data_IF_660030065951
#
_entry.id   IF_660030065951
#
_cell.length_a   1.000
_cell.length_b   1.000
_cell.length_c   1.000
_cell.angle_alpha   90.00
_cell.angle_beta   90.00
_cell.angle_gamma   90.00
#
_symmetry.space_group_name_H-M   'P 1'
#
loop_
_entity.id
_entity.type
_entity.pdbx_description
1 polymer ?
#
# COMPACT_ATOMS: atom_id res chain seq x y z
N UNK A 1 7.89 9.01 -33.48
CA UNK A 1 6.13 8.78 -34.05
C UNK A 1 5.88 8.85 -32.42
N UNK A 2 4.16 9.03 -32.32
CA UNK A 2 3.80 8.65 -31.24
C UNK A 2 2.42 7.80 -31.25
N UNK A 3 2.21 6.92 -30.06
CA UNK A 3 1.12 6.40 -29.61
C UNK A 3 0.16 6.47 -28.94
N UNK A 4 -0.96 6.79 -28.89
CA UNK A 4 -1.94 6.27 -27.91
C UNK A 4 -2.31 5.17 -27.29
N UNK A 5 -2.57 4.58 -26.49
CA UNK A 5 -2.86 3.77 -25.39
C UNK A 5 -4.46 3.87 -24.58
N UNK A 6 -5.26 3.32 -24.81
CA UNK A 6 -6.61 3.55 -23.62
C UNK A 6 -6.27 3.02 -22.64
N UNK A 7 -6.75 4.23 -21.69
CA UNK A 7 -6.82 3.47 -20.25
C UNK A 7 -7.63 2.27 -19.97
N UNK A 8 -7.40 1.59 -18.59
CA UNK A 8 -8.77 0.66 -18.79
C UNK A 8 -9.88 0.67 -17.96
N UNK A 9 -9.91 2.21 -17.67
CA UNK A 9 -11.02 2.74 -17.01
C UNK A 9 -11.99 3.51 -18.14
N UNK A 10 -11.45 3.58 -19.55
CA UNK A 10 -12.02 3.48 -20.88
C UNK A 10 -12.32 4.76 -20.99
N UNK A 11 -12.19 6.00 -20.15
CA UNK A 11 -12.34 7.79 -20.32
C UNK A 11 -11.56 8.47 -21.27
N UNK A 12 -9.73 8.27 -20.77
CA UNK A 12 -8.65 8.75 -21.39
C UNK A 12 -7.64 8.09 -22.21
N UNK A 13 -7.01 8.37 -23.27
CA UNK A 13 -5.85 8.00 -23.96
C UNK A 13 -4.48 8.58 -23.71
N UNK A 14 -3.85 7.69 -23.61
CA UNK A 14 -2.30 7.73 -22.76
C UNK A 14 -1.31 7.51 -23.92
N UNK A 15 -0.49 8.95 -23.96
CA UNK A 15 0.44 9.21 -25.27
C UNK A 15 2.00 8.85 -24.46
N UNK A 16 2.47 7.76 -25.35
CA UNK A 16 3.56 7.35 -25.37
C UNK A 16 4.43 7.57 -27.01
N UNK A 17 5.56 7.95 -26.96
CA UNK A 17 7.26 7.29 -27.34
C UNK A 17 6.57 5.75 -28.16
N UNK A 18 6.99 5.35 -29.92
CA UNK A 18 6.61 4.07 -29.91
C UNK A 18 7.56 2.97 -29.06
N UNK A 19 8.24 3.28 -29.30
CA UNK A 19 9.43 2.48 -28.35
C UNK A 19 8.44 1.93 -26.86
N UNK A 20 8.27 2.92 -25.89
CA UNK A 20 7.30 2.37 -25.24
C UNK A 20 6.06 1.71 -25.35
N UNK A 21 5.46 1.95 -26.56
CA UNK A 21 4.44 1.46 -26.87
C UNK A 21 4.36 0.01 -27.43
N UNK A 22 5.64 -0.23 -28.03
CA UNK A 22 6.08 -1.34 -28.14
C UNK A 22 5.55 -2.72 -27.08
N UNK A 23 6.24 -2.08 -25.16
CA UNK A 23 6.57 -2.65 -24.33
C UNK A 23 5.64 -3.09 -23.51
N UNK A 24 4.19 -1.92 -23.78
CA UNK A 24 2.87 -2.27 -23.11
C UNK A 24 2.18 -3.27 -23.68
N UNK A 25 2.36 -4.46 -24.25
CA UNK A 25 1.32 -4.91 -24.96
C UNK A 25 1.07 -5.72 -24.13
N UNK A 26 -0.27 -6.28 -23.69
CA UNK A 26 -0.90 -6.95 -22.74
C UNK A 26 -0.93 -6.29 -21.22
N UNK A 27 -0.53 -5.19 -21.17
CA UNK A 27 -0.57 -4.53 -19.77
C UNK A 27 -1.60 -3.63 -19.12
N UNK A 28 -2.76 -3.88 -18.42
CA UNK A 28 -3.61 -3.09 -18.24
C UNK A 28 -2.82 -1.59 -17.63
N UNK A 29 -3.27 -0.46 -18.16
CA UNK A 29 -3.37 0.74 -17.88
C UNK A 29 -4.63 1.86 -17.16
N UNK A 30 -4.07 2.15 -15.68
CA UNK A 30 -4.93 2.84 -15.32
C UNK A 30 -4.25 4.26 -14.55
N UNK A 31 -4.70 5.38 -14.48
CA UNK A 31 -4.92 6.35 -13.98
C UNK A 31 -4.77 6.52 -12.31
N UNK A 32 -3.87 6.51 -11.79
CA UNK A 32 -4.33 5.65 -9.51
C UNK A 32 -3.31 7.19 -9.15
N UNK A 33 -4.21 8.09 -8.71
CA UNK A 33 -3.35 9.51 -8.02
C UNK A 33 -2.51 10.65 -8.55
N UNK A 34 -3.42 10.67 -9.93
CA UNK A 34 -2.52 11.58 -11.37
C UNK A 34 -1.38 10.76 -11.95
N UNK A 35 -1.14 9.45 -11.38
CA UNK A 35 -0.18 8.82 -12.42
C UNK A 35 -0.44 7.64 -13.38
N UNK A 36 -0.41 7.60 -14.56
CA UNK A 36 -0.56 6.35 -15.11
C UNK A 36 0.69 5.37 -14.79
N UNK A 37 -0.37 4.35 -14.32
CA UNK A 37 -0.21 2.95 -13.68
C UNK A 37 0.03 1.64 -14.39
N UNK A 38 1.19 1.14 -14.86
CA UNK A 38 1.29 0.25 -15.14
C UNK A 38 0.67 -0.97 -14.39
N UNK A 39 -0.22 -1.70 -14.96
CA UNK A 39 -0.67 -2.92 -13.71
C UNK A 39 -0.32 -4.51 -14.64
N UNK A 40 0.38 -5.65 -14.00
CA UNK A 40 0.39 -6.52 -14.53
C UNK A 40 0.28 -7.55 -12.93
N UNK A 41 0.36 -8.78 -13.20
CA UNK A 41 0.31 -9.87 -11.92
C UNK A 41 0.56 -9.10 -10.80
N UNK A 42 -0.57 -8.17 -10.46
CA UNK A 42 -0.61 -7.07 -9.49
C UNK A 42 0.84 -6.71 -9.15
N UNK A 43 1.24 -6.09 -9.91
CA UNK A 43 2.75 -5.10 -9.83
C UNK A 43 2.13 -4.30 -9.94
N UNK A 44 2.45 -2.87 -9.79
CA UNK A 44 2.32 -1.57 -10.10
C UNK A 44 3.53 -0.72 -10.06
N UNK A 45 3.62 -0.19 -11.94
CA UNK A 45 4.36 0.52 -12.54
C UNK A 45 4.50 1.77 -12.56
N UNK A 46 4.43 2.58 -12.08
CA UNK A 46 4.61 4.38 -12.42
C UNK A 46 5.47 4.87 -13.71
N UNK A 47 4.50 4.87 -14.71
CA UNK A 47 5.07 5.05 -15.76
C UNK A 47 6.08 5.98 -16.50
N UNK A 48 5.62 7.37 -15.83
CA UNK A 48 6.44 8.37 -15.91
C UNK A 48 7.66 7.74 -15.36
N UNK A 49 7.99 7.57 -13.72
CA UNK A 49 9.58 7.35 -13.29
C UNK A 49 9.98 6.11 -14.35
N UNK A 50 9.24 5.35 -15.00
CA UNK A 50 10.08 4.60 -15.93
C UNK A 50 10.66 4.50 -17.20
N UNK A 51 9.67 5.51 -17.70
CA UNK A 51 9.77 6.83 -18.94
C UNK A 51 11.10 7.41 -18.61
N UNK A 52 11.00 8.16 -17.62
CA UNK A 52 12.29 9.67 -17.38
C UNK A 52 12.78 9.12 -16.40
N UNK A 53 12.34 8.79 -15.26
CA UNK A 53 13.23 8.31 -14.46
C UNK A 53 12.76 8.88 -12.71
N UNK A 54 13.15 8.44 -11.49
CA UNK A 54 12.57 8.63 -10.23
C UNK A 54 12.17 10.58 -10.35
N UNK A 55 11.02 11.00 -9.48
CA UNK A 55 10.49 12.39 -9.96
C UNK A 55 10.58 12.92 -11.22
N UNK A 56 9.86 12.24 -11.96
CA UNK A 56 9.54 12.74 -13.19
C UNK A 56 8.09 13.09 -13.35
N UNK A 57 7.99 14.30 -13.76
CA UNK A 57 7.03 14.95 -14.12
C UNK A 57 6.69 15.39 -15.52
N UNK A 58 5.11 15.84 -15.84
CA UNK A 58 4.70 16.14 -17.04
C UNK A 58 4.91 17.76 -16.70
N UNK A 59 5.47 18.73 -18.36
CA UNK A 59 6.07 19.58 -18.64
C UNK A 59 4.51 20.49 -18.42
N UNK A 60 3.24 19.73 -19.14
CA UNK A 60 2.28 20.62 -18.85
C UNK A 60 1.17 19.88 -18.20
N UNK A 61 1.87 19.16 -17.45
CA UNK A 61 1.01 19.24 -16.05
C UNK A 61 -0.57 18.04 -16.00
N UNK A 62 -0.69 17.81 -17.75
CA UNK A 62 -1.50 16.46 -18.46
C UNK A 62 -1.18 15.32 -18.02
N UNK A 63 -1.49 14.76 -17.03
CA UNK A 63 -0.88 12.64 -16.68
C UNK A 63 -0.84 12.08 -17.82
N UNK A 64 -1.70 12.18 -18.80
CA UNK A 64 -2.23 11.37 -19.96
C UNK A 64 -0.51 11.28 -20.98
N UNK A 65 0.06 12.51 -20.79
CA UNK A 65 0.97 13.03 -22.19
C UNK A 65 2.53 12.55 -21.70
N UNK A 66 2.93 11.27 -21.53
CA UNK A 66 3.66 10.63 -21.13
C UNK A 66 5.22 10.30 -22.54
N UNK A 67 4.77 11.41 -23.29
CA UNK A 67 5.94 11.30 -24.42
C UNK A 67 7.28 11.99 -23.76
N UNK A 68 8.47 11.35 -23.91
CA UNK A 68 9.48 11.79 -23.36
C UNK A 68 10.01 13.40 -23.77
N UNK A 69 9.37 13.92 -24.72
CA UNK A 69 9.72 15.26 -24.51
C UNK A 69 8.73 16.17 -24.00
N UNK A 70 7.87 15.46 -22.80
CA UNK A 70 6.42 16.36 -22.16
C UNK A 70 6.94 16.03 -21.02
N UNK A 71 8.01 15.17 -20.77
CA UNK A 71 8.40 14.60 -19.43
C UNK A 71 9.97 15.16 -18.57
N UNK A 72 9.82 15.59 -17.86
CA UNK A 72 11.12 15.99 -17.31
C UNK A 72 11.37 15.31 -15.98
N UNK A 73 12.74 16.04 -14.97
CA UNK A 73 13.09 14.94 -13.78
C UNK A 73 13.59 16.64 -13.54
N UNK A 74 13.05 15.94 -11.99
CA UNK A 74 13.46 16.81 -10.91
C UNK A 74 14.55 16.29 -9.97
N UNK A 75 15.42 17.64 -9.85
CA UNK A 75 16.81 17.21 -9.17
C UNK A 75 16.83 18.24 -7.79
N UNK A 76 17.42 17.60 -6.95
CA UNK A 76 17.58 18.56 -5.71
C UNK A 76 19.07 18.38 -5.63
N UNK A 77 19.62 19.49 -5.55
CA UNK A 77 21.04 20.06 -4.95
C UNK A 77 21.33 19.86 -3.48
N UNK A 78 22.06 18.95 -2.99
CA UNK A 78 22.45 18.86 -1.43
C UNK A 78 23.28 20.18 -1.19
N UNK A 79 22.72 20.76 0.17
CA UNK A 79 23.28 21.84 0.22
C UNK A 79 23.29 22.82 -0.50
N UNK A 80 22.65 23.41 -1.47
CA UNK A 80 22.24 24.87 -2.61
C UNK A 80 20.66 25.19 -2.03
N UNK A 81 20.64 26.63 -2.04
CA UNK A 81 19.24 26.80 -1.96
C UNK A 81 17.80 26.40 -2.26
N UNK A 82 17.07 26.38 -1.49
CA UNK A 82 15.94 25.56 -1.47
C UNK A 82 14.96 25.64 -2.85
N UNK A 83 15.86 25.17 -3.56
CA UNK A 83 14.86 25.29 -5.37
C UNK A 83 15.51 23.60 -6.24
N UNK A 84 14.59 23.16 -6.88
CA UNK A 84 14.48 22.06 -7.71
C UNK A 84 14.50 22.79 -8.77
N UNK A 85 15.59 21.94 -9.34
CA UNK A 85 16.15 21.84 -11.20
C UNK A 85 15.16 20.95 -11.94
N UNK A 86 15.22 21.68 -12.96
CA UNK A 86 14.06 20.83 -13.86
C UNK A 86 15.56 20.29 -15.20
N UNK A 87 15.33 19.26 -15.17
CA UNK A 87 16.50 18.77 -15.91
C UNK A 87 15.48 17.78 -17.06
N UNK A 88 15.78 17.48 -18.28
CA UNK A 88 16.14 16.66 -19.56
C UNK A 88 16.26 15.52 -18.72
N UNK A 89 14.97 14.52 -19.21
CA UNK A 89 15.45 13.18 -19.06
C UNK A 89 16.53 12.30 -19.20
N UNK A 90 17.41 11.48 -18.52
CA UNK A 90 18.01 10.68 -19.27
C UNK A 90 17.60 9.49 -20.18
N UNK A 91 18.35 9.03 -21.04
CA UNK A 91 17.74 8.17 -21.87
C UNK A 91 18.22 7.11 -21.72
N UNK A 92 17.61 5.97 -20.38
CA UNK A 92 18.25 4.64 -20.02
C UNK A 92 16.52 4.08 -20.31
N UNK A 93 16.80 2.93 -21.55
CA UNK A 93 15.91 1.90 -22.00
C UNK A 93 15.64 0.53 -21.02
N UNK A 94 16.78 0.58 -20.30
CA UNK A 94 16.98 -0.50 -19.55
C UNK A 94 16.04 -0.39 -18.11
N UNK A 95 15.43 0.76 -17.76
CA UNK A 95 14.66 0.43 -16.96
C UNK A 95 13.06 0.07 -17.32
N UNK A 96 12.91 0.45 -19.08
CA UNK A 96 11.68 -0.55 -19.50
C UNK A 96 11.66 -2.14 -19.86
N UNK A 97 12.67 -2.29 -19.20
CA UNK A 97 13.13 -3.89 -18.53
C UNK A 97 12.13 -4.28 -17.93
N UNK A 98 11.47 -3.74 -16.99
CA UNK A 98 10.57 -3.92 -16.14
C UNK A 98 8.84 -4.38 -16.98
N UNK A 99 8.98 -3.66 -17.76
CA UNK A 99 7.32 -4.07 -19.01
C UNK A 99 7.48 -4.88 -19.62
N UNK A 100 9.12 -5.87 -19.56
CA UNK A 100 9.03 -6.87 -20.27
C UNK A 100 8.36 -8.19 -19.80
N UNK A 101 7.49 -8.95 -20.13
CA UNK A 101 7.09 -9.98 -19.93
C UNK A 101 7.86 -10.96 -19.33
N UNK A 102 8.10 -11.19 -18.03
CA UNK A 102 8.26 -12.55 -17.43
C UNK A 102 7.66 -13.81 -18.54
N UNK A 103 8.53 -14.64 -19.13
CA UNK A 103 8.18 -15.64 -20.04
C UNK A 103 7.32 -16.34 -18.71
N UNK A 104 6.07 -16.61 -18.10
CA UNK A 104 5.20 -17.22 -17.11
C UNK A 104 4.92 -18.16 -18.30
N UNK A 105 4.87 -19.81 -18.20
CA UNK A 105 4.29 -20.74 -18.94
C UNK A 105 2.75 -20.68 -18.42
N UNK A 106 1.75 -20.78 -19.08
CA UNK A 106 0.59 -20.56 -18.80
C UNK A 106 0.47 -22.04 -18.56
N UNK A 107 0.17 -23.35 -17.70
CA UNK A 107 -0.07 -23.92 -16.95
C UNK A 107 -1.58 -23.65 -16.90
N UNK A 108 -2.52 -24.13 -17.41
CA UNK A 108 -4.02 -24.77 -17.95
C UNK A 108 -4.06 -24.74 -16.14
N UNK A 109 -4.54 -24.12 -14.92
CA UNK A 109 -4.39 -24.66 -13.80
C UNK A 109 -6.17 -24.77 -13.52
N UNK A 110 -6.48 -26.05 -13.39
CA UNK A 110 -7.77 -26.01 -12.99
C UNK A 110 -8.97 -25.25 -12.27
N UNK A 111 -10.13 -24.61 -12.66
CA UNK A 111 -10.92 -23.72 -12.46
C UNK A 111 -10.82 -23.42 -10.62
N UNK A 112 -10.64 -22.07 -10.44
CA UNK A 112 -10.47 -22.29 -8.95
C UNK A 112 -12.43 -22.31 -8.63
N UNK A 113 -12.40 -22.75 -7.44
CA UNK A 113 -14.12 -22.71 -6.92
C UNK A 113 -13.94 -22.06 -6.34
N UNK A 114 -15.50 -21.04 -6.38
CA UNK A 114 -15.81 -19.91 -5.18
C UNK A 114 -15.52 -20.42 -3.92
N UNK A 115 -15.25 -19.81 -3.02
CA UNK A 115 -15.17 -20.30 -1.77
C UNK A 115 -16.62 -19.66 -0.74
N UNK A 116 -16.95 -20.46 -0.17
CA UNK A 116 -18.57 -20.19 0.78
C UNK A 116 -18.03 -20.18 2.36
N UNK A 117 -18.66 -19.79 2.91
CA UNK A 117 -18.54 -20.03 4.46
C UNK A 117 -20.03 -21.33 4.85
N UNK A 118 -21.04 -20.53 3.93
CA UNK A 118 -21.82 -21.86 4.29
C UNK A 118 -22.67 -22.05 2.92
N UNK A 119 -23.22 -23.25 2.68
CA UNK A 119 -23.78 -23.50 1.01
C UNK A 119 -25.20 -22.23 0.87
N UNK A 120 -25.46 -21.61 1.67
CA UNK A 120 -26.73 -21.14 1.62
C UNK A 120 -26.15 -19.98 1.68
N UNK A 121 -24.96 -19.52 1.23
CA UNK A 121 -24.30 -17.47 1.45
C UNK A 121 -24.80 -17.50 -0.27
N UNK A 122 -25.34 -16.19 -0.05
CA UNK A 122 -25.74 -15.55 -1.87
C UNK A 122 -24.45 -15.04 -2.36
N UNK A 123 -23.08 -14.98 -2.02
CA UNK A 123 -22.10 -14.01 -2.58
C UNK A 123 -21.13 -15.41 -1.66
N UNK A 124 -20.14 -15.63 -3.04
CA UNK A 124 -19.06 -16.36 -2.85
C UNK A 124 -18.05 -15.34 -3.28
N UNK A 125 -16.67 -15.55 -2.54
CA UNK A 125 -15.56 -15.07 -3.44
C UNK A 125 -14.78 -15.97 -3.98
N UNK A 126 -14.22 -15.27 -5.33
CA UNK A 126 -13.59 -15.56 -6.11
C UNK A 126 -12.35 -14.42 -6.92
N UNK A 127 -11.36 -15.15 -6.60
CA UNK A 127 -9.94 -13.79 -6.94
C UNK A 127 -10.12 -13.51 -8.11
N UNK A 128 -9.51 -11.96 -8.06
CA UNK A 128 -10.40 -10.88 -9.65
C UNK A 128 -10.00 -10.94 -10.96
N UNK A 129 -8.88 -11.69 -10.90
CA UNK A 129 -8.70 -12.19 -12.16
C UNK A 129 -9.76 -13.29 -12.86
N UNK A 130 -10.79 -14.42 -12.15
CA UNK A 130 -11.57 -15.41 -12.04
C UNK A 130 -12.21 -14.75 -12.39
N UNK A 131 -13.06 -12.96 -11.88
CA UNK A 131 -13.77 -12.50 -12.33
C UNK A 131 -14.20 -11.68 -13.44
N UNK A 132 -13.34 -11.68 -14.20
CA UNK A 132 -13.37 -10.38 -15.13
C UNK A 132 -14.54 -10.59 -16.44
N UNK A 133 -14.63 -11.62 -16.55
CA UNK A 133 -16.13 -12.20 -17.44
C UNK A 133 -17.32 -12.33 -16.34
N UNK A 134 -17.27 -12.24 -15.11
CA UNK A 134 -18.62 -12.87 -14.15
C UNK A 134 -18.82 -11.49 -13.12
N UNK A 135 -20.18 -11.20 -13.22
CA UNK A 135 -20.99 -10.51 -12.74
C UNK A 135 -20.21 -10.08 -11.06
N UNK A 136 -19.75 -9.85 -10.37
CA UNK A 136 -19.40 -9.54 -9.12
C UNK A 136 -18.70 -8.25 -8.47
N UNK A 137 -19.29 -7.83 -7.12
CA UNK A 137 -18.62 -6.72 -6.36
C UNK A 137 -17.35 -6.94 -6.21
N UNK A 138 -16.71 -5.92 -6.73
CA UNK A 138 -15.18 -5.68 -5.83
C UNK A 138 -15.47 -4.93 -4.66
N UNK A 139 -14.59 -5.36 -3.50
CA UNK A 139 -14.14 -5.04 -2.16
C UNK A 139 -13.00 -4.66 -1.85
N UNK A 140 -12.38 -3.63 -1.94
CA UNK A 140 -11.30 -3.40 -1.29
C UNK A 140 -10.59 -3.77 -2.81
N UNK A 141 -10.44 -3.52 -4.06
CA UNK A 141 -10.11 -3.71 -4.92
C UNK A 141 -10.42 -2.59 -6.23
N UNK A 142 -9.89 -2.44 -7.08
CA UNK A 142 -9.68 -1.95 -8.60
C UNK A 142 -11.27 -2.66 -8.92
N UNK A 143 -11.80 -1.87 -10.02
CA UNK A 143 -12.80 -2.73 -10.91
C UNK A 143 -12.32 -3.25 -11.59
N UNK A 144 -13.11 -4.16 -12.25
CA UNK A 144 -12.90 -5.14 -13.75
C UNK A 144 -14.12 -4.96 -15.01
N UNK A 145 -14.27 -5.29 -15.76
CA UNK A 145 -15.56 -5.18 -16.41
C UNK A 145 -16.70 -5.61 -16.43
N UNK A 146 -16.56 -6.63 -15.93
CA UNK A 146 -17.90 -7.55 -15.23
C UNK A 146 -18.56 -7.15 -13.84
N UNK A 147 -17.49 -5.60 -12.87
CA UNK A 147 -18.16 -5.36 -12.20
C UNK A 147 -18.65 -4.62 -11.80
N UNK A 148 -19.78 -4.89 -11.10
CA UNK A 148 -21.57 -4.15 -10.80
C UNK A 148 -21.30 -2.98 -9.66
N UNK A 149 -21.00 -3.36 -8.52
CA UNK A 149 -20.59 -2.46 -7.37
C UNK A 149 -18.98 -2.31 -7.27
N UNK A 150 -18.39 -1.46 -6.65
CA UNK A 150 -16.95 -1.07 -6.18
C UNK A 150 -17.24 -0.84 -4.94
N UNK A 151 -16.59 -0.76 -3.72
CA UNK A 151 -16.41 -1.19 -2.41
C UNK A 151 -14.87 -0.67 -1.90
N UNK A 152 -14.58 0.27 -2.22
CA UNK A 152 -13.36 0.35 -1.80
C UNK A 152 -12.72 1.92 -1.72
N UNK A 153 -11.54 1.92 -1.06
CA UNK A 153 -11.03 3.21 -0.25
C UNK A 153 -9.50 3.65 -1.49
N UNK A 154 -9.38 2.97 -2.35
CA UNK A 154 -8.51 3.06 -2.88
C UNK A 154 -8.31 4.23 -4.46
N UNK A 155 -7.10 5.01 -4.52
CA UNK A 155 -7.34 5.70 -6.00
C UNK A 155 -8.46 5.72 -7.00
N UNK A 156 -8.79 6.56 -7.42
CA UNK A 156 -10.02 6.30 -8.67
C UNK A 156 -10.79 5.29 -8.67
N UNK A 157 -11.18 4.83 -7.30
CA UNK A 157 -12.28 3.20 -7.02
C UNK A 157 -13.34 4.27 -7.50
N UNK A 158 -14.72 3.31 -8.21
CA UNK A 158 -16.06 3.52 -8.65
C UNK A 158 -16.88 3.44 -7.13
N UNK A 159 -16.21 3.52 -6.00
CA UNK A 159 -17.55 3.44 -5.23
C UNK A 159 -18.34 4.56 -5.49
N UNK A 160 -19.65 3.98 -4.89
CA UNK A 160 -20.52 4.83 -4.82
C UNK A 160 -20.23 6.35 -3.91
N UNK A 161 -20.51 7.35 -3.46
CA UNK A 161 -20.43 8.65 -2.52
C UNK A 161 -20.72 8.77 -2.08
N UNK A 162 -22.05 7.98 -1.44
CA UNK A 162 -23.08 7.43 -0.35
C UNK A 162 -22.10 6.27 0.42
N UNK A 163 -21.26 5.44 0.36
CA UNK A 163 -20.76 4.62 1.17
C UNK A 163 -19.17 4.79 0.98
N UNK A 164 -19.00 5.97 0.79
CA UNK A 164 -17.21 6.28 0.81
C UNK A 164 -17.14 6.31 1.97
N UNK A 165 -15.72 5.54 1.81
CA UNK A 165 -15.15 6.05 3.68
C UNK A 165 -13.68 5.86 4.08
N UNK A 166 -13.02 5.94 5.26
CA UNK A 166 -11.73 5.51 4.72
C UNK A 166 -11.34 4.41 4.90
N UNK A 167 -12.53 3.19 4.88
CA UNK A 167 -11.31 2.28 4.98
C UNK A 167 -12.81 1.18 3.86
N UNK A 168 -12.44 0.29 3.52
CA UNK A 168 -13.24 -0.39 1.82
C UNK A 168 -14.53 -1.51 3.04
N UNK A 169 -13.51 -1.65 4.54
CA UNK A 169 -14.62 -2.58 5.46
C UNK A 169 -16.18 -1.68 5.61
N UNK A 170 -15.41 -0.14 5.66
CA UNK A 170 -16.45 0.68 6.64
C UNK A 170 -17.64 0.92 5.15
N UNK A 171 -17.09 1.13 3.96
CA UNK A 171 -17.51 1.64 3.06
C UNK A 171 -18.80 0.36 2.53
N UNK A 172 -18.24 -0.77 2.98
CA UNK A 172 -18.94 -2.42 2.67
C UNK A 172 -20.06 -2.25 3.95
N UNK A 173 -19.84 -1.77 5.42
CA UNK A 173 -20.61 -1.64 5.87
C UNK A 173 -21.67 -0.64 6.13
N UNK A 174 -21.53 0.87 5.45
CA UNK A 174 -22.78 1.64 4.72
C UNK A 174 -23.50 1.23 3.95
N UNK A 175 -22.94 0.40 2.85
CA UNK A 175 -23.56 -0.52 1.57
C UNK A 175 -24.30 -1.31 2.53
N UNK A 176 -24.16 -2.12 3.34
CA UNK A 176 -25.29 -3.46 3.90
C UNK A 176 -26.23 -2.99 4.87
N UNK A 177 -25.98 -1.85 5.18
CA UNK A 177 -27.17 -0.82 6.03
C UNK A 177 -28.10 -0.05 5.22
N UNK A 178 -27.79 -0.05 4.12
CA UNK A 178 -28.34 1.16 3.81
C UNK A 178 -29.32 0.19 2.76
N UNK A 179 -30.88 0.15 2.91
CA UNK A 179 -32.25 -0.85 3.06
C UNK A 179 -32.46 -0.27 1.51
N UNK A 180 -32.51 0.93 1.54
CA UNK A 180 -32.87 1.56 -0.51
C UNK A 180 -32.25 1.02 -0.97
N UNK A 181 -31.36 0.61 -1.21
CA UNK A 181 -30.12 0.24 -2.35
C UNK A 181 -30.43 -1.21 -2.26
N UNK A 182 -31.07 -1.65 -3.96
CA UNK A 182 -31.42 -2.83 -4.10
C UNK A 182 -29.79 -3.53 -4.05
N UNK A 183 -29.41 -4.62 -3.61
CA UNK A 183 -28.68 -5.26 -3.88
C UNK A 183 -28.32 -6.22 -5.75
N UNK A 184 -26.36 -5.27 -5.77
CA UNK A 184 -26.57 -5.54 -7.40
C UNK A 184 -27.00 -7.25 -7.66
N UNK A 185 -27.19 -7.87 -9.11
CA UNK A 185 -27.60 -8.87 -9.55
C UNK A 185 -25.63 -9.59 -9.54
N UNK A 186 -25.57 -9.89 -9.01
CA UNK A 186 -24.23 -10.59 -8.34
C UNK A 186 -23.98 -11.74 -7.52
N UNK A 187 -23.20 -13.19 -7.81
CA UNK A 187 -23.44 -13.67 -6.82
C UNK A 187 -21.76 -14.14 -6.72
N UNK A 188 -21.12 -12.92 -6.88
CA UNK A 188 -19.47 -12.90 -6.44
C UNK A 188 -19.29 -11.75 -5.81
N UNK A 189 -18.00 -11.83 -4.68
CA UNK A 189 -16.95 -10.68 -4.60
C UNK A 189 -15.82 -11.34 -4.46
N UNK A 190 -14.90 -10.22 -5.21
CA UNK A 190 -13.59 -10.35 -5.55
C UNK A 190 -12.69 -9.15 -4.92
N UNK A 191 -11.62 -9.52 -4.60
CA UNK A 191 -10.47 -8.40 -4.30
C UNK A 191 -9.16 -9.34 -5.18
N UNK A 192 -7.96 -8.25 -5.72
CA UNK A 192 -6.99 -8.29 -6.35
C UNK A 192 -5.68 -8.54 -5.60
N UNK A 193 -5.66 -8.52 -4.03
CA UNK A 193 -4.99 -8.57 -3.28
C UNK A 193 -5.54 -9.57 -1.91
N UNK A 194 -4.25 -9.58 -0.75
CA UNK A 194 -4.78 -10.11 0.23
C UNK A 194 -4.18 -9.04 1.51
N UNK A 195 -5.08 -8.60 2.39
CA UNK A 195 -4.53 -7.72 3.49
C UNK A 195 -6.20 -8.14 4.16
N UNK A 196 -5.69 -7.16 5.54
CA UNK A 196 -7.32 -7.16 6.46
C UNK A 196 -8.27 -6.42 6.48
N UNK A 197 -8.03 -5.39 5.43
CA UNK A 197 -9.21 -4.70 4.92
C UNK A 197 -10.07 -5.11 3.63
N UNK A 198 -9.55 -6.37 3.04
CA UNK A 198 -10.27 -6.93 2.08
C UNK A 198 -10.49 -8.07 2.70
N UNK A 199 -9.93 -8.79 3.45
CA UNK A 199 -10.45 -9.84 4.50
C UNK A 199 -11.74 -9.63 4.82
N UNK A 200 -12.08 -8.29 5.54
CA UNK A 200 -13.38 -8.04 6.69
C UNK A 200 -14.18 -7.86 5.63
N UNK A 201 -14.16 -7.06 4.46
CA UNK A 201 -14.72 -6.45 3.31
C UNK A 201 -15.41 -7.66 2.70
N UNK A 202 -14.76 -8.57 2.71
CA UNK A 202 -15.03 -9.85 1.54
C UNK A 202 -16.35 -10.53 2.90
N UNK A 203 -15.62 -10.55 3.95
CA UNK A 203 -16.32 -11.75 5.26
C UNK A 203 -17.82 -11.06 5.30
N UNK A 204 -17.68 -9.40 5.31
CA UNK A 204 -18.60 -8.62 5.43
C UNK A 204 -20.08 -9.15 4.36
N UNK A 205 -19.58 -8.99 2.94
CA UNK A 205 -20.52 -9.28 1.90
C UNK A 205 -20.68 -10.83 2.18
N UNK A 206 -19.97 -11.84 2.45
CA UNK A 206 -20.37 -13.29 2.32
C UNK A 206 -21.26 -13.73 3.68
N UNK A 207 -21.11 -12.77 4.85
CA UNK A 207 -21.93 -13.63 6.06
C UNK A 207 -22.62 -11.88 6.64
N UNK A 208 -23.35 -11.44 5.88
CA UNK A 208 -23.79 -9.72 6.95
C UNK A 208 -24.28 -9.82 7.73
N UNK A 209 -25.43 -10.81 8.46
CA UNK A 209 -25.77 -10.76 9.88
C UNK A 209 -24.50 -11.05 10.75
N UNK A 210 -23.66 -11.45 10.40
CA UNK A 210 -22.92 -12.04 11.42
C UNK A 210 -21.77 -11.07 11.43
N UNK A 211 -21.41 -10.36 9.93
CA UNK A 211 -20.56 -9.01 10.17
C UNK A 211 -21.40 -8.03 11.08
N UNK A 212 -22.47 -7.67 10.86
CA UNK A 212 -23.09 -6.90 11.33
C UNK A 212 -23.06 -6.61 12.75
N UNK A 213 -23.38 -7.85 13.37
CA UNK A 213 -23.04 -8.02 15.16
C UNK A 213 -22.07 -8.10 15.28
N UNK A 214 -20.73 -7.88 14.53
CA UNK A 214 -19.52 -7.32 14.73
C UNK A 214 -18.48 -6.07 13.96
N UNK A 215 -19.84 -5.22 13.66
CA UNK A 215 -18.87 -4.11 13.18
C UNK A 215 -17.95 -3.45 13.30
N UNK A 216 -17.98 -2.84 14.91
CA UNK A 216 -17.05 -2.06 15.17
C UNK A 216 -15.52 -2.58 15.17
N UNK A 217 -15.90 -4.14 15.32
CA UNK A 217 -14.53 -5.18 15.74
C UNK A 217 -13.61 -5.48 14.24
N UNK A 218 -14.86 -5.72 13.09
CA UNK A 218 -14.55 -5.89 11.48
C UNK A 218 -13.75 -4.18 11.67
N UNK A 219 -14.24 -2.95 11.18
CA UNK A 219 -13.86 -2.20 11.24
C UNK A 219 -11.99 -1.90 12.20
N UNK A 220 -12.13 -2.21 13.21
CA UNK A 220 -10.69 -2.26 13.74
C UNK A 220 -9.94 -3.00 13.66
N UNK A 221 -10.18 -4.21 12.73
CA UNK A 221 -9.00 -5.05 12.37
C UNK A 221 -8.64 -4.45 11.18
N UNK A 222 -9.78 -3.65 10.30
CA UNK A 222 -9.57 -3.32 8.71
C UNK A 222 -8.36 -2.55 9.21
N UNK A 223 -8.75 -1.59 9.85
CA UNK A 223 -8.22 -0.27 10.57
C UNK A 223 -6.08 -0.51 10.46
N UNK A 224 -5.82 -1.65 11.78
CA UNK A 224 -4.70 -2.28 12.20
C UNK A 224 -4.05 -2.88 10.54
N UNK A 225 -4.92 -3.49 9.83
CA UNK A 225 -4.27 -4.01 8.57
C UNK A 225 -3.61 -2.90 7.53
N UNK A 226 -4.69 -2.06 6.99
CA UNK A 226 -3.99 -0.85 6.36
C UNK A 226 -3.35 0.53 6.83
N UNK A 227 -3.59 0.65 8.11
CA UNK A 227 -3.20 1.80 8.72
C UNK A 227 -2.29 1.58 9.63
N UNK A 228 -1.83 0.19 10.10
CA UNK A 228 -1.31 -0.10 11.80
C UNK A 228 -1.49 0.72 12.57
N UNK A 229 -2.74 1.33 13.55
CA UNK A 229 -3.22 1.78 14.47
C UNK A 229 -4.20 1.30 14.75
N UNK A 230 -4.72 2.14 15.82
CA UNK A 230 -5.68 1.50 16.65
C UNK A 230 -5.49 1.44 18.05
N UNK A 231 -6.58 1.36 19.19
CA UNK A 231 -6.48 1.29 20.47
C UNK A 231 -7.18 -0.06 20.85
N UNK A 232 -7.79 -0.90 20.24
CA UNK A 232 -8.44 -1.95 20.42
C UNK A 232 -7.52 -3.37 20.30
N UNK A 233 -7.47 -3.45 21.81
CA UNK A 233 -6.33 -4.58 22.35
C UNK A 233 -6.85 -6.04 21.60
N UNK A 234 -8.66 -6.23 21.70
CA UNK A 234 -8.76 -7.12 20.47
C UNK A 234 -8.83 -7.41 19.41
N UNK A 235 -9.31 -6.21 18.82
CA UNK A 235 -8.91 -5.91 16.87
C UNK A 235 -7.43 -6.61 16.66
N UNK A 236 -6.64 -6.04 17.99
CA UNK A 236 -5.14 -5.93 17.15
C UNK A 236 -5.10 -7.22 17.19
N UNK A 237 -5.17 -8.29 18.42
CA UNK A 237 -5.18 -9.68 18.92
C UNK A 237 -5.37 -10.21 17.48
N UNK A 238 -6.58 -10.03 17.09
CA UNK A 238 -7.41 -10.79 16.32
C UNK A 238 -6.81 -10.66 14.94
N UNK A 239 -6.24 -9.36 14.58
CA UNK A 239 -5.24 -9.04 13.27
C UNK A 239 -4.13 -9.81 13.02
N UNK A 240 -3.33 -9.68 14.34
CA UNK A 240 -1.94 -11.01 14.61
C UNK A 240 -2.30 -12.24 14.38
N UNK A 241 -3.74 -12.49 14.64
CA UNK A 241 -3.62 -14.06 14.97
C UNK A 241 -4.14 -14.34 13.43
N UNK A 242 -4.84 -13.37 12.48
CA UNK A 242 -5.01 -13.89 10.99
C UNK A 242 -3.54 -13.84 9.98
N UNK A 243 -2.85 -12.49 10.40
CA UNK A 243 -1.55 -12.44 9.98
C UNK A 243 -0.94 -13.72 10.10
N UNK A 244 -0.85 -14.34 11.34
CA UNK A 244 0.10 -15.66 11.75
C UNK A 244 -0.77 -16.67 10.87
N UNK A 245 -2.01 -16.75 10.78
CA UNK A 245 -2.92 -17.69 10.39
C UNK A 245 -2.26 -17.87 8.16
N UNK A 246 -2.38 -16.70 7.91
CA UNK A 246 -2.25 -16.36 6.41
C UNK A 246 -0.28 -16.66 6.47
N UNK A 247 0.30 -16.45 7.11
CA UNK A 247 2.58 -16.68 7.29
C UNK A 247 2.17 -18.21 7.13
N UNK A 248 1.69 -18.71 8.26
CA UNK A 248 1.55 -20.40 8.32
C UNK A 248 0.85 -21.13 7.03
N UNK A 249 -0.07 -20.44 6.11
CA UNK A 249 -0.56 -21.02 5.27
C UNK A 249 0.36 -21.06 4.08
N UNK A 250 0.69 -19.73 3.91
CA UNK A 250 2.12 -19.66 2.66
C UNK A 250 3.01 -20.31 2.73
N UNK A 251 3.55 -20.51 3.75
CA UNK A 251 5.07 -21.46 4.17
C UNK A 251 4.69 -22.95 4.13
N UNK A 252 3.28 -23.67 4.54
CA UNK A 252 2.66 -24.70 3.86
C UNK A 252 2.60 -25.34 2.57
N UNK A 253 1.70 -23.97 1.82
CA UNK A 253 2.05 -24.06 0.66
C UNK A 253 3.50 -24.32 -0.35
N UNK A 254 4.48 -23.78 0.45
CA UNK A 254 5.80 -22.80 -0.44
C UNK A 254 5.35 -22.11 -1.83
N UNK A 255 6.30 -21.62 -2.99
CA UNK A 255 6.17 -21.41 -3.94
C UNK A 255 5.21 -21.58 -4.45
N UNK A 256 3.78 -20.55 -4.60
CA UNK A 256 2.74 -20.89 -5.91
C UNK A 256 2.80 -19.51 -6.37
N UNK A 257 3.20 -20.24 -7.48
CA UNK A 257 3.85 -18.93 -9.19
C UNK A 257 2.22 -18.67 -9.63
N UNK A 258 0.93 -18.91 -9.78
CA UNK A 258 -0.36 -18.22 -9.93
C UNK A 258 -1.06 -17.47 -8.60
N UNK A 259 -0.61 -16.20 -8.98
CA UNK A 259 -1.49 -15.33 -7.91
C UNK A 259 -2.91 -15.59 -7.02
N UNK A 260 -3.44 -15.70 -8.40
CA UNK A 260 -5.27 -16.18 -8.24
C UNK A 260 -5.01 -17.17 -7.06
N UNK A 261 -4.90 -18.17 -6.93
CA UNK A 261 -4.73 -19.77 -6.55
C UNK A 261 -3.98 -19.33 -5.17
N UNK A 262 -2.82 -18.58 -4.58
CA UNK A 262 -2.33 -17.83 -3.73
C UNK A 262 -3.25 -16.76 -3.13
N UNK A 263 -3.97 -16.06 -3.30
CA UNK A 263 -5.87 -15.47 -3.26
C UNK A 263 -6.55 -16.32 -2.64
N UNK A 264 -6.80 -16.97 -3.55
CA UNK A 264 -8.26 -18.52 -3.04
C UNK A 264 -7.78 -18.72 -1.69
N UNK A 265 -6.10 -19.62 -1.59
CA UNK A 265 -5.26 -20.06 -0.49
C UNK A 265 -5.81 -19.47 0.69
N UNK A 266 -5.25 -18.41 0.41
CA UNK A 266 -5.45 -17.48 1.33
C UNK A 266 -6.73 -17.09 1.93
N UNK A 267 -7.66 -16.72 1.28
CA UNK A 267 -9.06 -16.18 1.98
C UNK A 267 -9.97 -17.58 1.99
N UNK A 268 -9.59 -19.16 1.40
CA UNK A 268 -10.47 -20.37 1.89
C UNK A 268 -9.81 -20.54 3.53
N UNK A 269 -8.50 -19.61 4.11
CA UNK A 269 -8.05 -20.15 4.99
C UNK A 269 -8.41 -19.16 6.16
N UNK A 270 -8.49 -18.21 5.78
CA UNK A 270 -8.78 -16.71 6.63
C UNK A 270 -10.35 -16.82 7.00
N UNK A 271 -10.99 -16.99 5.53
CA UNK A 271 -12.52 -16.20 5.95
C UNK A 271 -13.37 -17.26 7.29
N UNK A 272 -13.00 -18.29 7.21
CA UNK A 272 -13.86 -19.63 8.54
C UNK A 272 -12.99 -19.12 9.78
N UNK A 273 -11.71 -18.80 9.79
CA UNK A 273 -10.44 -18.41 11.15
C UNK A 273 -10.92 -16.77 11.38
N UNK A 274 -11.37 -15.96 10.65
CA UNK A 274 -12.01 -15.16 10.74
C UNK A 274 -13.43 -14.82 11.76
N UNK A 275 -14.28 -15.77 11.49
CA UNK A 275 -15.54 -16.65 11.79
C UNK A 275 -15.44 -16.56 13.34
N UNK A 276 -14.48 -17.78 13.30
CA UNK A 276 -14.24 -18.43 15.03
C UNK A 276 -13.49 -17.52 15.45
N UNK A 277 -12.92 -16.89 15.03
CA UNK A 277 -12.18 -15.56 16.25
C UNK A 277 -12.62 -14.55 16.45
N UNK A 278 -13.97 -13.99 15.80
CA UNK A 278 -15.01 -13.00 15.84
C UNK A 278 -16.06 -13.64 17.50
N UNK A 279 -16.48 -15.17 16.62
CA UNK A 279 -17.33 -15.73 17.94
C UNK A 279 -16.53 -15.81 19.34
N UNK A 280 -15.46 -16.43 18.97
CA UNK A 280 -13.99 -16.64 19.92
C UNK A 280 -13.94 -14.92 20.94
N UNK A 281 -14.21 -13.86 20.46
CA UNK A 281 -14.10 -12.32 20.90
C UNK A 281 -15.32 -12.47 21.96
N UNK A 282 -16.09 -13.12 21.88
CA UNK A 282 -17.90 -12.95 23.05
C UNK A 282 -16.99 -12.68 24.38
N UNK A 283 -16.03 -12.97 25.27
CA UNK A 283 -15.66 -13.43 26.06
C UNK A 283 -14.23 -13.49 26.09
N UNK A 284 -13.29 -13.45 27.22
CA UNK A 284 -12.77 -13.15 27.31
C UNK A 284 -11.46 -14.75 27.33
N UNK A 285 -11.82 -15.96 27.79
CA UNK A 285 -11.58 -16.89 27.67
C UNK A 285 -11.74 -17.80 26.65
N UNK A 286 -12.29 -17.18 25.58
CA UNK A 286 -12.08 -17.79 24.05
C UNK A 286 -11.21 -17.05 23.18
N UNK A 287 -11.07 -16.02 23.51
CA UNK A 287 -9.74 -15.25 22.82
C UNK A 287 -8.71 -15.46 23.41
N UNK A 288 -8.32 -16.16 24.37
CA UNK A 288 -7.19 -16.51 24.97
C UNK A 288 -7.18 -17.83 24.70
N UNK A 289 -8.12 -19.11 24.51
CA UNK A 289 -7.46 -20.20 23.45
C UNK A 289 -7.11 -20.12 22.30
N UNK A 290 -6.84 -18.56 21.92
CA UNK A 290 -5.51 -18.95 20.70
C UNK A 290 -4.61 -18.22 20.68
N UNK A 291 -4.09 -17.87 21.76
CA UNK A 291 -2.78 -16.98 22.32
C UNK A 291 -2.09 -17.08 21.92
N UNK A 292 -1.68 -18.58 21.18
CA UNK A 292 -0.16 -19.25 20.50
C UNK A 292 -0.19 -17.83 19.14
N UNK A 293 -1.40 -17.65 18.47
CA UNK A 293 -1.55 -16.86 17.51
C UNK A 293 -0.85 -15.70 17.05
N UNK A 294 -1.15 -14.58 18.36
CA UNK A 294 -1.30 -13.37 18.18
C UNK A 294 -0.17 -13.16 19.44
N UNK A 295 0.48 -13.74 20.11
CA UNK A 295 1.42 -13.54 21.59
C UNK A 295 2.68 -13.19 21.24
N UNK A 296 3.17 -13.84 20.06
CA UNK A 296 4.64 -13.03 19.88
C UNK A 296 4.47 -11.67 19.30
N UNK A 297 3.19 -11.46 18.71
CA UNK A 297 3.32 -9.95 17.88
C UNK A 297 3.04 -9.11 18.67
N UNK A 298 2.20 -9.62 19.72
CA UNK A 298 1.71 -8.63 20.94
C UNK A 298 2.66 -8.97 21.50
N UNK A 299 3.55 -8.90 22.42
CA UNK A 299 5.00 -9.18 23.17
C UNK A 299 5.69 -8.01 22.01
N UNK A 300 6.23 -8.27 20.85
CA UNK A 300 6.73 -7.49 19.73
C UNK A 300 6.19 -5.66 19.64
N UNK A 301 5.67 -5.71 19.88
CA UNK A 301 4.41 -4.13 20.11
C UNK A 301 4.57 -3.81 21.30
N UNK A 302 4.38 -4.65 22.52
CA UNK A 302 4.94 -3.72 23.83
C UNK A 302 6.25 -3.82 24.16
N UNK A 303 6.92 -4.70 23.42
CA UNK A 303 8.74 -4.12 23.69
C UNK A 303 8.81 -2.78 22.80
N UNK A 304 8.11 -2.24 21.76
CA UNK A 304 8.20 -1.17 21.00
C UNK A 304 7.18 -0.16 21.34
N UNK A 305 6.21 -0.03 22.33
CA UNK A 305 5.98 1.11 23.65
C UNK A 305 6.76 1.37 24.62
N UNK A 306 7.52 0.44 25.33
CA UNK A 306 8.05 0.29 26.21
C UNK A 306 9.31 1.31 25.62
N UNK A 307 9.92 0.92 24.42
CA UNK A 307 10.91 1.66 24.11
C UNK A 307 10.41 2.97 24.12
N UNK A 308 9.49 3.16 23.10
CA UNK A 308 8.85 4.86 23.15
C UNK A 308 8.49 5.57 24.19
N UNK A 309 8.46 4.57 25.27
CA UNK A 309 7.66 5.68 26.44
C UNK A 309 9.20 6.02 27.64
N UNK A 310 10.43 5.62 26.83
CA UNK A 310 11.78 5.51 27.68
C UNK A 310 12.19 7.16 27.75
N UNK A 311 12.81 7.55 28.50
CA UNK A 311 12.94 9.71 28.53
C UNK A 311 14.29 9.62 27.36
N UNK A 312 14.65 8.70 26.79
CA UNK A 312 15.58 8.93 25.98
C UNK A 312 14.91 8.71 24.25
N UNK A 313 13.98 8.58 24.41
CA UNK A 313 13.03 8.88 22.83
C UNK A 313 12.56 10.22 22.91
N UNK A 314 12.97 10.81 21.74
CA UNK A 314 12.22 12.33 21.36
C UNK A 314 11.41 11.71 20.38
N UNK A 315 10.28 12.70 20.25
CA UNK A 315 9.29 12.52 18.92
C UNK A 315 9.05 14.13 18.91
N UNK A 316 9.35 14.54 17.56
CA UNK A 316 9.32 16.32 17.10
C UNK A 316 8.29 15.89 16.27
N UNK A 317 7.56 17.10 15.81
CA UNK A 317 6.49 17.13 14.74
C UNK A 317 6.31 18.23 14.01
N UNK A 318 6.50 18.47 12.79
CA UNK A 318 6.87 19.08 11.71
C UNK A 318 5.16 19.24 10.69
N UNK A 319 4.25 19.33 11.31
CA UNK A 319 2.45 19.40 10.44
C UNK A 319 2.83 20.28 9.51
N UNK A 320 3.49 21.80 9.00
CA UNK A 320 3.58 22.34 8.03
C UNK A 320 3.93 21.48 6.62
N UNK A 321 5.44 20.57 6.71
CA UNK A 321 6.05 19.80 6.20
C UNK A 321 5.18 17.95 5.96
N UNK A 322 4.32 18.17 7.27
CA UNK A 322 3.76 16.47 7.94
C UNK A 322 4.95 15.65 7.99
N UNK A 323 5.49 16.29 8.71
CA UNK A 323 6.53 15.00 8.98
C UNK A 323 6.97 14.96 10.78
N UNK A 324 6.98 13.62 11.20
CA UNK A 324 7.24 13.26 12.46
C UNK A 324 8.72 12.47 12.59
N UNK A 325 9.01 12.76 13.34
CA UNK A 325 10.67 12.58 13.21
C UNK A 325 10.82 11.65 15.01
N UNK A 326 11.12 10.44 15.12
CA UNK A 326 11.35 9.42 16.18
C UNK A 326 13.67 9.82 16.12
N UNK A 327 13.22 10.36 16.82
CA UNK A 327 15.11 10.00 17.38
C UNK A 327 14.89 8.81 18.68
N UNK A 328 15.52 7.54 18.26
CA UNK A 328 15.65 6.16 18.95
C UNK A 328 17.18 6.10 19.51
N UNK A 329 17.47 5.80 20.92
CA UNK A 329 18.22 5.44 21.40
C UNK A 329 18.83 3.98 20.41
N UNK A 330 20.39 4.22 20.01
CA UNK A 330 20.76 3.17 19.07
C UNK A 330 21.21 1.87 19.73
N UNK A 331 21.49 2.09 20.89
CA UNK A 331 21.26 0.86 22.08
C UNK A 331 20.64 -0.22 22.06
N UNK A 332 19.60 0.29 21.84
CA UNK A 332 17.63 -0.67 22.60
C UNK A 332 17.28 -0.44 20.98
N UNK A 333 17.39 -0.06 19.34
CA UNK A 333 16.71 -0.75 18.50
C UNK A 333 17.76 -1.83 18.12
N UNK A 334 16.90 -2.84 17.67
CA UNK A 334 17.34 -3.94 17.18
C UNK A 334 18.00 -3.93 15.84
N UNK A 335 19.33 -3.67 15.72
CA UNK A 335 20.24 -2.73 15.06
C UNK A 335 20.85 -4.20 14.22
N UNK A 336 19.90 -4.55 13.16
CA UNK A 336 20.77 -5.30 11.89
C UNK A 336 21.24 -4.44 10.65
N UNK A 337 22.74 -4.68 10.79
CA UNK A 337 23.50 -4.41 9.51
C UNK A 337 22.04 -4.33 8.22
N UNK A 338 21.57 -5.09 7.78
CA UNK A 338 20.05 -5.23 6.72
C UNK A 338 19.66 -4.90 7.28
N UNK A 339 19.02 -3.03 6.28
CA UNK A 339 17.91 -2.47 6.80
C UNK A 339 16.58 -2.95 7.28
N UNK A 340 15.54 -2.73 7.75
CA UNK A 340 14.22 -2.92 7.71
C UNK A 340 13.67 -1.99 8.01
N UNK A 341 12.51 -2.37 7.97
CA UNK A 341 10.65 -1.47 7.92
C UNK A 341 11.03 -1.17 9.27
N UNK A 342 10.75 0.39 9.46
CA UNK A 342 10.95 0.82 11.15
C UNK A 342 11.56 0.07 12.26
N UNK A 343 13.05 -0.13 11.18
CA UNK A 343 14.00 -0.85 12.45
C UNK A 343 13.68 -2.38 12.86
N UNK A 344 12.70 -3.15 12.04
CA UNK A 344 11.96 -4.08 12.73
C UNK A 344 11.38 -3.80 13.94
N UNK A 345 10.70 -2.90 14.29
CA UNK A 345 9.94 -2.22 15.33
C UNK A 345 8.20 -1.90 14.98
N UNK A 346 7.27 -2.24 15.88
CA UNK A 346 5.95 -2.06 15.71
C UNK A 346 5.68 -0.91 14.86
N UNK A 347 5.07 -1.21 13.85
CA UNK A 347 4.29 0.50 13.03
C UNK A 347 3.52 1.36 13.98
N UNK A 348 2.59 0.34 15.02
CA UNK A 348 1.39 0.33 15.40
C UNK A 348 2.03 1.84 16.05
N UNK A 349 3.43 1.46 16.71
CA UNK A 349 3.38 2.55 18.04
C UNK A 349 3.90 3.83 17.85
N UNK A 350 4.55 3.96 16.59
CA UNK A 350 4.82 5.30 16.12
C UNK A 350 2.84 5.88 15.52
N UNK A 351 2.28 5.05 14.70
CA UNK A 351 1.19 5.63 13.99
C UNK A 351 0.38 6.18 14.84
N UNK A 352 0.17 5.68 16.16
CA UNK A 352 -0.87 5.71 17.53
C UNK A 352 -0.60 7.45 18.01
N UNK A 353 1.03 7.29 17.79
CA UNK A 353 2.06 8.64 18.49
C UNK A 353 1.45 9.96 17.27
N UNK A 354 1.16 10.12 16.23
CA UNK A 354 1.28 11.09 15.06
C UNK A 354 0.32 11.15 14.39
N UNK A 355 -0.23 12.28 13.72
CA UNK A 355 -1.72 12.12 12.81
C UNK A 355 -0.49 12.32 11.77
N UNK A 356 0.39 12.56 11.14
CA UNK A 356 1.42 13.01 10.08
C UNK A 356 1.77 11.92 9.32
N UNK A 357 1.73 12.05 8.03
CA UNK A 357 1.99 10.83 6.78
C UNK A 357 3.13 10.22 6.92
N UNK A 358 4.32 11.27 6.94
CA UNK A 358 5.71 11.30 6.44
C UNK A 358 6.20 10.80 7.92
N UNK A 359 7.13 9.66 8.17
CA UNK A 359 7.64 9.34 9.77
C UNK A 359 8.82 9.06 8.98
N UNK A 360 9.99 10.27 9.93
CA UNK A 360 11.78 9.37 10.11
C UNK A 360 11.66 8.92 11.31
N UNK A 361 12.52 7.70 11.09
CA UNK A 361 12.93 6.91 12.68
C UNK A 361 14.30 7.74 12.50
N UNK A 362 15.47 7.86 13.43
CA UNK A 362 16.41 8.14 13.31
C UNK A 362 17.34 7.52 14.43
N UNK A 363 18.34 7.40 14.85
CA UNK A 363 19.29 6.75 15.57
C UNK A 363 20.79 7.86 14.99
N UNK A 364 21.67 7.21 16.21
CA UNK A 364 22.91 8.05 15.71
C UNK A 364 23.78 7.70 14.61
N UNK A 365 23.44 6.98 14.05
CA UNK A 365 24.14 5.94 12.68
C UNK A 365 23.20 5.73 11.22
N UNK A 366 21.74 6.15 11.99
CA UNK A 366 21.01 5.74 10.43
C UNK A 366 19.46 7.02 10.09
N UNK A 367 19.16 6.76 9.86
CA UNK A 367 17.75 6.92 9.37
C UNK A 367 17.15 6.40 8.26
N UNK A 368 15.65 5.98 8.38
CA UNK A 368 14.88 5.58 7.66
C UNK A 368 13.71 6.27 7.47
N UNK A 369 13.03 6.66 6.28
CA UNK A 369 11.98 7.10 6.47
C UNK A 369 10.71 6.46 5.82
N UNK A 370 9.55 6.79 6.25
CA UNK A 370 8.47 5.92 5.96
C UNK A 370 7.41 7.41 5.36
N UNK A 371 6.56 7.46 3.98
CA UNK A 371 5.51 7.61 3.70
C UNK A 371 4.28 6.24 4.10
N UNK A 372 3.21 7.06 4.93
CA UNK A 372 2.16 5.72 5.69
C UNK A 372 1.29 5.75 4.19
N UNK A 373 0.27 4.41 4.66
CA UNK A 373 -0.78 4.11 3.55
C UNK A 373 -1.67 4.71 3.87
N UNK A 374 -2.21 6.02 4.67
CA UNK A 374 -3.24 7.07 4.22
C UNK A 374 -2.70 8.05 3.23
N UNK A 375 -1.40 7.98 3.67
CA UNK A 375 -1.33 9.05 2.29
C UNK A 375 -1.60 8.37 0.63
N UNK A 376 -1.84 7.05 0.31
CA UNK A 376 -1.73 6.49 -0.94
C UNK A 376 -3.29 6.15 -1.16
N UNK A 377 -4.04 6.07 0.13
CA UNK A 377 -5.38 5.86 -0.86
C UNK A 377 -6.54 7.11 -0.85
N UNK A 378 -7.85 6.98 -0.77
CA UNK A 378 -8.53 8.25 -1.03
C UNK A 378 -9.73 8.29 -0.01
N UNK A 379 -8.57 9.00 0.99
CA UNK A 379 -9.81 9.11 2.44
C UNK A 379 -10.39 10.26 2.63
N UNK A 380 -11.66 10.17 3.08
CA UNK A 380 -12.53 11.21 3.27
C UNK A 380 -12.53 11.97 4.52
N UNK A 381 -12.06 10.99 5.50
CA UNK A 381 -11.06 12.24 6.83
C UNK A 381 -9.97 12.52 7.07
N UNK A 382 -9.59 13.54 7.71
CA UNK A 382 -8.30 13.32 8.06
C UNK A 382 -7.30 13.29 6.65
N UNK A 383 -7.38 13.94 5.62
CA UNK A 383 -6.88 13.64 4.08
C UNK A 383 -5.55 14.60 4.22
N UNK A 384 -4.21 13.72 4.51
CA UNK A 384 -2.94 14.22 4.35
C UNK A 384 -2.47 14.70 3.59
N UNK A 385 -1.19 15.47 3.94
CA UNK A 385 -0.58 16.04 2.27
C UNK A 385 -0.07 15.72 1.15
N UNK A 386 -0.60 15.49 0.46
CA UNK A 386 -0.29 14.72 -1.05
C UNK A 386 1.09 14.53 -0.90
N UNK A 387 1.40 12.82 -1.08
CA UNK A 387 2.99 12.79 -1.05
C UNK A 387 4.23 13.17 -2.33
N UNK A 388 5.32 12.87 -1.67
CA UNK A 388 6.43 13.60 -2.14
C UNK A 388 7.36 12.84 -3.08
N UNK A 389 8.06 12.63 -4.46
CA UNK A 389 8.69 11.80 -4.05
C UNK A 389 10.17 11.53 -3.85
N UNK A 390 9.93 10.73 -2.67
CA UNK A 390 11.63 10.71 -2.20
C UNK A 390 12.78 10.02 -3.22
N UNK A 391 12.37 9.71 -4.08
CA UNK A 391 13.42 9.04 -5.23
C UNK A 391 14.85 10.67 -5.51
N UNK A 392 13.73 12.00 -5.23
CA UNK A 392 14.60 13.03 -5.62
C UNK A 392 15.65 13.04 -4.96
N UNK A 393 15.47 12.46 -3.51
CA UNK A 393 16.08 12.93 -2.83
C UNK A 393 17.27 12.10 -2.33
N UNK A 394 17.14 10.73 -2.39
CA UNK A 394 17.60 9.50 -2.99
C UNK A 394 18.63 9.67 -3.55
N UNK A 395 18.36 10.00 -5.17
CA UNK A 395 19.64 10.40 -5.90
C UNK A 395 20.32 11.72 -5.39
N UNK A 396 19.79 12.56 -4.75
CA UNK A 396 20.66 13.72 -4.69
C UNK A 396 21.86 13.12 -3.11
N UNK A 397 21.49 12.79 -2.28
CA UNK A 397 22.12 11.70 -1.09
C UNK A 397 23.31 11.12 -2.24
N UNK A 398 22.54 9.97 -2.98
CA UNK A 398 23.58 9.46 -3.53
C UNK A 398 24.78 10.08 -4.48
N UNK A 399 24.60 11.16 -4.70
CA UNK A 399 25.56 12.02 -5.83
C UNK A 399 26.72 12.39 -5.05
N UNK A 400 26.28 12.63 -3.78
CA UNK A 400 27.39 13.09 -2.71
C UNK A 400 27.83 11.67 -1.44
N UNK A 401 27.47 10.79 -1.77
CA UNK A 401 28.13 9.61 -0.98
C UNK A 401 29.42 8.92 -0.92
N UNK A 402 30.35 9.17 -0.14
CA UNK A 402 31.29 8.99 -0.36
C UNK A 402 31.98 7.25 -0.12
N UNK A 403 31.45 6.60 0.23
CA UNK A 403 31.13 4.66 0.69
C UNK A 403 30.56 4.35 0.32
N UNK A 404 30.92 2.76 -0.37
CA UNK A 404 29.84 1.78 -0.59
C UNK A 404 27.99 1.78 -0.53
N UNK A 405 27.86 2.72 0.42
CA UNK A 405 26.43 3.19 0.79
C UNK A 405 25.25 3.34 -0.37
N UNK A 406 24.46 2.74 -0.73
CA UNK A 406 23.40 3.02 -1.48
C UNK A 406 22.12 3.63 -1.07
N UNK A 407 21.71 4.44 -1.64
CA UNK A 407 20.07 5.32 -1.14
C UNK A 407 19.49 4.90 -2.01
N UNK A 408 18.25 4.59 -1.38
CA UNK A 408 17.37 3.95 -1.99
C UNK A 408 15.63 4.20 -1.72
N UNK A 409 14.87 4.71 -2.75
CA UNK A 409 13.52 4.81 -2.15
C UNK A 409 12.38 3.98 -3.01
N UNK A 410 11.45 3.26 -2.47
CA UNK A 410 10.71 2.57 -3.01
C UNK A 410 9.92 2.79 -4.13
N UNK A 411 9.38 4.11 -4.31
CA UNK A 411 8.15 4.60 -5.36
C UNK A 411 7.30 4.96 -4.78
N UNK A 412 6.80 6.18 -5.48
CA UNK A 412 6.04 6.94 -4.65
C UNK A 412 4.25 6.14 -4.69
N UNK A 413 4.31 5.55 -6.00
CA UNK A 413 3.44 4.50 -6.00
C UNK A 413 2.97 3.24 -5.01
N UNK A 414 4.03 3.11 -4.31
CA UNK A 414 3.43 1.49 -3.26
C UNK A 414 2.97 2.12 -2.34
N UNK A 415 2.08 1.45 -1.08
CA UNK A 415 1.53 1.34 -0.48
C UNK A 415 2.23 1.94 0.83
N UNK A 416 3.55 1.53 1.28
CA UNK A 416 4.13 2.15 2.30
C UNK A 416 5.47 2.85 1.59
N UNK A 417 5.95 3.42 0.81
CA UNK A 417 7.36 3.20 0.48
C UNK A 417 8.12 3.64 1.49
N UNK A 418 9.51 3.48 1.45
CA UNK A 418 10.24 3.65 2.29
C UNK A 418 11.29 4.68 1.62
N UNK A 419 12.09 5.33 2.37
CA UNK A 419 13.33 5.75 2.25
C UNK A 419 14.55 5.68 3.13
N UNK A 420 15.74 5.30 2.62
CA UNK A 420 16.71 4.64 3.37
C UNK A 420 17.91 4.19 2.51
N UNK A 421 18.82 3.54 3.49
CA UNK A 421 19.89 2.94 2.94
C UNK A 421 19.41 1.69 2.46
N UNK A 422 20.31 1.16 1.13
CA UNK A 422 20.14 -0.80 0.86
C UNK A 422 21.12 -1.23 1.41
N UNK A 423 21.20 -2.16 1.81
CA UNK A 423 22.50 -2.89 2.39
C UNK A 423 22.84 -2.51 3.51
N UNK A 424 24.24 -3.08 3.84
CA UNK A 424 24.59 -3.12 5.39
C UNK A 424 25.80 -2.30 5.33
N UNK A 425 26.18 -1.10 4.52
CA UNK A 425 26.95 -0.16 4.38
C UNK A 425 26.27 1.14 4.68
N UNK A 426 26.89 1.57 5.96
CA UNK A 426 26.58 2.90 6.52
C UNK A 426 27.33 4.18 5.60
N UNK A 427 26.40 5.16 5.97
CA UNK A 427 26.67 5.98 4.96
C UNK A 427 27.90 7.47 5.44
N UNK A 428 28.38 7.77 4.33
CA UNK A 428 29.48 8.69 5.29
C UNK A 428 28.49 10.25 5.41
N UNK A 429 27.17 10.68 5.20
CA UNK A 429 26.85 11.23 5.05
C UNK A 429 26.51 11.44 7.06
N UNK A 430 26.38 12.63 7.59
CA UNK A 430 26.14 12.80 9.23
C UNK A 430 24.47 12.86 9.17
N UNK A 431 24.00 11.81 9.71
CA UNK A 431 22.29 12.06 10.34
C UNK A 431 21.92 13.24 10.45
N UNK A 432 22.24 14.30 11.02
CA UNK A 432 21.61 15.57 11.03
C UNK A 432 21.65 16.39 9.60
N UNK A 433 22.48 15.78 8.72
CA UNK A 433 22.80 16.67 7.72
C UNK A 433 21.81 16.35 6.71
N UNK A 434 21.13 15.05 6.37
CA UNK A 434 20.35 13.80 6.14
C UNK A 434 18.70 14.61 6.46
N UNK A 435 18.60 14.47 7.71
CA UNK A 435 17.57 14.92 8.25
C UNK A 435 17.16 16.80 8.12
N UNK A 436 18.37 17.21 8.02
CA UNK A 436 17.88 19.05 7.84
C UNK A 436 17.63 18.80 5.85
N UNK A 437 18.06 18.25 5.23
CA UNK A 437 18.26 18.39 4.04
C UNK A 437 16.81 17.25 3.72
N UNK A 438 15.98 16.67 4.36
CA UNK A 438 14.45 16.08 4.41
C UNK A 438 13.93 16.92 4.22
N UNK A 439 13.85 17.99 5.74
CA UNK A 439 13.10 18.91 6.09
C UNK A 439 12.93 20.32 4.73
N UNK A 440 14.15 20.38 4.20
CA UNK A 440 14.25 21.37 3.15
C UNK A 440 13.29 20.70 2.13
N UNK A 441 13.34 19.47 1.83
CA UNK A 441 13.10 19.15 0.63
C UNK A 441 11.63 18.83 0.60
N UNK A 442 10.80 19.00 1.57
CA UNK A 442 9.60 18.38 2.15
C UNK A 442 8.57 19.89 1.78
N UNK A 443 9.77 20.61 2.18
CA UNK A 443 9.18 22.34 1.97
C UNK A 443 8.64 22.77 0.89
N UNK A 444 9.57 22.29 -0.32
CA UNK A 444 9.51 22.58 -1.69
C UNK A 444 9.31 21.22 -2.63
N UNK A 445 8.95 20.54 -2.63
CA UNK A 445 8.98 18.95 -3.05
C UNK A 445 7.15 19.37 -4.14
N UNK A 446 7.06 19.57 -5.18
CA UNK A 446 5.57 19.28 -5.38
C UNK A 446 5.29 18.24 -4.76
N UNK A 447 3.69 18.11 -4.89
CA UNK A 447 3.20 16.76 -5.11
C UNK A 447 3.61 15.75 -5.92
N UNK A 448 3.61 14.50 -5.78
CA UNK A 448 3.27 13.17 -6.54
C UNK A 448 2.64 12.49 -6.86
N UNK A 449 1.80 12.55 -5.78
CA UNK A 449 0.70 11.02 -5.99
C UNK A 449 -0.68 11.79 -5.05
N UNK A 450 -1.50 12.01 -5.53
CA UNK A 450 -2.55 12.53 -5.19
C UNK A 450 -4.15 11.86 -4.62
N UNK A 451 -4.57 10.85 -3.94
CA UNK A 451 -5.54 10.17 -3.93
C UNK A 451 -6.93 10.65 -4.50
N UNK A 452 -7.11 11.76 -4.00
CA UNK A 452 -8.53 12.41 -3.71
C UNK A 452 -8.70 13.18 -5.30
N UNK A 453 -7.84 13.06 -6.33
CA UNK A 453 -8.08 14.06 -7.52
C UNK A 453 -9.50 13.08 -8.54
#
# INVERSE_FOLDING_TARGET
>A
MVCTIPLHDGDHLVQVDDDVAARLGGIELRLLANRVVAIRDNHFSDLQNIIAGGGAITKNGNPYDLRRKNLAVLHYCFNRDNELEWREPDADDTRLAVLTPTIAVATLSPPIQPIKLSPDDRLAFLPFEETRNVPNIAADAIHNTATQLTLSHWPANRTPERYKADLSTESVMQFLSDNSSGYPDAQRVTTDHFDLDGLASVYALIAPEHAQNHKQLLIDISRFGDFSRGHSTKARQIAFALDTIAAQMLHAQGTVQNESLRIASLFGTTLPALRDLLDASGNDEGLSAHEVLWRDAEQHHQETEALLEGLNVVAEQYPEIDLAIFRLPASHVPYVRIPQRYFGLSPISFHNRTPLSTIALVTENDIVVHQRYEGWVALQTDVPRPRRDLSILARAFQAIETKDCCWHYDGVQYIMPRLGRRGAKLTSLPIEQIENELKRFLTIAPAAWTPNL
#
